data_IF_175541641774
#
_entry.id   IF_175541641774
#
_cell.length_a   1.000
_cell.length_b   1.000
_cell.length_c   1.000
_cell.angle_alpha   90.00
_cell.angle_beta   90.00
_cell.angle_gamma   90.00
#
_symmetry.space_group_name_H-M   'P 1'
#
loop_
_entity.id
_entity.type
_entity.pdbx_description
1 polymer ?
#
# COMPACT_ATOMS: atom_id res chain seq x y z
N UNK A 1 -9.77 -24.16 -6.04
CA UNK A 1 -11.58 -22.75 -5.77
C UNK A 1 -10.48 -21.84 -5.91
N UNK A 2 -10.90 -20.77 -5.99
CA UNK A 2 -9.72 -19.50 -5.58
C UNK A 2 -11.31 -18.36 -6.20
N UNK A 3 -10.65 -17.26 -5.51
CA UNK A 3 -11.70 -16.21 -5.48
C UNK A 3 -11.04 -14.66 -6.73
N UNK A 4 -11.53 -14.78 -7.29
CA UNK A 4 -10.89 -13.62 -8.42
C UNK A 4 -11.35 -12.48 -8.50
N UNK A 5 -10.92 -11.10 -8.28
CA UNK A 5 -10.94 -9.58 -8.78
C UNK A 5 -12.04 -8.82 -7.67
N UNK A 6 -11.67 -8.92 -6.72
CA UNK A 6 -12.18 -7.64 -6.03
C UNK A 6 -11.03 -6.63 -6.35
N UNK A 7 -11.82 -5.78 -7.05
CA UNK A 7 -10.87 -4.68 -8.12
C UNK A 7 -10.60 -3.43 -7.13
N UNK A 8 -10.74 -3.24 -6.07
CA UNK A 8 -11.04 -1.94 -5.11
C UNK A 8 -10.12 -2.49 -4.13
N UNK A 9 -9.49 -1.67 -2.92
CA UNK A 9 -8.42 -2.38 -1.96
C UNK A 9 -9.73 -2.27 -0.62
N UNK A 10 -11.06 -1.59 -0.64
CA UNK A 10 -11.91 -1.74 0.56
C UNK A 10 -12.72 -3.34 0.05
N UNK A 11 -13.05 -3.78 -0.89
CA UNK A 11 -13.75 -5.02 -1.46
C UNK A 11 -12.61 -6.05 -0.70
N UNK A 12 -11.09 -6.07 -1.53
CA UNK A 12 -10.36 -6.94 -1.32
C UNK A 12 -10.12 -7.00 0.04
N UNK A 13 -9.99 -5.99 1.01
CA UNK A 13 -9.94 -6.12 2.44
C UNK A 13 -11.11 -7.40 2.83
N UNK A 14 -12.52 -6.87 2.31
CA UNK A 14 -13.57 -7.41 2.88
C UNK A 14 -13.78 -9.10 2.61
N UNK A 15 -13.48 -9.49 1.42
CA UNK A 15 -12.95 -10.54 0.88
C UNK A 15 -12.11 -11.43 1.35
N UNK A 16 -10.46 -10.85 1.80
CA UNK A 16 -9.36 -11.56 2.57
C UNK A 16 -9.94 -12.30 3.55
N UNK A 17 -10.74 -11.52 4.43
CA UNK A 17 -11.49 -12.15 5.66
C UNK A 17 -12.11 -13.55 5.45
N UNK A 18 -12.84 -13.51 4.39
CA UNK A 18 -13.90 -14.90 4.19
C UNK A 18 -12.28 -15.39 3.85
N UNK A 19 -11.87 -15.38 2.53
CA UNK A 19 -10.77 -16.00 1.96
C UNK A 19 -9.51 -16.93 3.31
N UNK A 20 -9.35 -16.11 3.77
CA UNK A 20 -9.12 -16.95 5.05
C UNK A 20 -9.09 -17.40 5.79
N UNK A 21 -10.43 -17.40 6.25
CA UNK A 21 -11.70 -18.38 7.02
C UNK A 21 -11.72 -19.32 6.54
N UNK A 22 -11.80 -19.64 4.96
CA UNK A 22 -11.91 -20.46 3.81
C UNK A 22 -11.32 -20.79 3.56
N UNK A 23 -10.14 -20.70 3.83
CA UNK A 23 -9.02 -21.26 3.09
C UNK A 23 -8.66 -21.05 1.68
N UNK A 24 -9.38 -20.16 0.84
CA UNK A 24 -9.70 -19.88 -0.23
C UNK A 24 -8.32 -19.03 -0.96
N UNK A 25 -7.85 -19.12 -1.80
CA UNK A 25 -6.91 -18.00 -2.58
C UNK A 25 -8.04 -16.76 -2.74
N UNK A 26 -7.63 -15.47 -2.85
CA UNK A 26 -8.01 -14.07 -2.92
C UNK A 26 -7.02 -13.68 -3.99
N UNK A 27 -7.27 -13.18 -5.31
CA UNK A 27 -6.09 -13.03 -6.00
C UNK A 27 -6.87 -11.74 -6.87
N UNK A 28 -6.14 -10.39 -6.10
CA UNK A 28 -7.05 -9.05 -6.21
C UNK A 28 -5.50 -8.32 -6.95
N UNK A 29 -6.55 -6.90 -7.81
CA UNK A 29 -5.47 -5.99 -8.24
C UNK A 29 -5.33 -4.88 -7.57
N UNK A 30 -5.69 -5.07 -6.08
CA UNK A 30 -6.36 -3.79 -5.18
C UNK A 30 -4.47 -3.60 -4.64
N UNK A 31 -4.21 -2.41 -4.44
CA UNK A 31 -2.91 -1.43 -4.39
C UNK A 31 -3.12 -0.67 -3.05
N UNK A 32 -3.80 -0.91 -2.04
CA UNK A 32 -3.46 -0.39 -0.94
C UNK A 32 -2.16 -0.96 -0.06
N UNK A 33 -1.03 -0.52 0.79
CA UNK A 33 -0.04 -0.90 1.09
C UNK A 33 -0.99 -1.55 2.57
N UNK A 34 -1.54 -1.36 3.10
CA UNK A 34 -2.93 -1.88 4.22
C UNK A 34 -2.76 -3.78 3.87
N UNK A 35 -3.34 -3.82 2.80
CA UNK A 35 -3.26 -4.94 2.46
C UNK A 35 -2.27 -5.94 1.92
N UNK A 36 -1.44 -6.25 3.15
CA UNK A 36 -0.03 -7.08 3.05
C UNK A 36 -0.14 -8.57 2.88
N UNK A 37 0.77 -9.22 1.85
CA UNK A 37 0.34 -10.63 1.59
C UNK A 37 0.98 -11.70 2.39
N UNK A 38 1.99 -10.87 3.55
CA UNK A 38 2.76 -11.24 4.56
C UNK A 38 1.70 -11.35 5.36
N UNK A 39 0.60 -10.69 5.98
CA UNK A 39 -0.33 -10.98 6.98
C UNK A 39 -1.56 -11.57 6.51
N UNK A 40 -1.70 -11.88 5.25
CA UNK A 40 -2.74 -12.80 5.20
C UNK A 40 -2.12 -13.63 3.84
N UNK A 41 -1.77 -14.85 4.29
CA UNK A 41 -1.66 -16.41 3.94
C UNK A 41 -2.51 -16.17 2.22
N UNK A 42 -3.55 -16.19 2.49
CA UNK A 42 -4.48 -16.28 1.04
C UNK A 42 -4.32 -15.00 0.04
N UNK A 43 -3.56 -14.46 0.48
CA UNK A 43 -4.17 -13.06 -0.21
C UNK A 43 -2.96 -13.30 -1.24
N UNK A 44 -3.29 -12.91 -2.70
CA UNK A 44 -2.44 -12.97 -3.88
C UNK A 44 -2.52 -11.48 -4.28
N UNK A 45 -1.51 -10.60 -4.06
CA UNK A 45 -1.75 -9.61 -4.78
C UNK A 45 -1.13 -9.05 -6.33
N UNK A 46 -2.22 -8.84 -7.51
CA UNK A 46 -1.28 -8.52 -8.92
C UNK A 46 -1.01 -7.88 -9.50
N UNK A 47 -1.16 -6.39 -8.42
CA UNK A 47 -0.31 -5.46 -8.75
C UNK A 47 0.45 -4.84 -7.97
N UNK A 48 1.63 -4.18 -8.16
CA UNK A 48 2.09 -2.90 -7.28
C UNK A 48 1.52 -2.44 -6.21
N UNK A 49 1.48 -2.22 -4.71
CA UNK A 49 1.35 -1.57 -3.94
C UNK A 49 1.52 -0.28 -4.53
N UNK A 50 1.31 0.57 -3.57
CA UNK A 50 0.62 1.96 -4.04
C UNK A 50 2.18 2.71 -3.18
N UNK A 51 3.22 2.17 -2.49
CA UNK A 51 4.12 2.72 -1.84
C UNK A 51 5.30 2.67 -2.90
N UNK A 52 5.15 1.96 -4.25
CA UNK A 52 6.05 2.21 -5.17
C UNK A 52 6.45 3.37 -5.53
N UNK A 53 5.06 4.13 -5.47
CA UNK A 53 5.56 6.08 -5.85
C UNK A 53 6.34 6.86 -4.95
N UNK A 54 6.05 6.03 -3.59
CA UNK A 54 6.87 6.90 -2.60
C UNK A 54 8.48 7.26 -2.71
N UNK A 55 9.25 6.49 -3.08
CA UNK A 55 10.58 6.86 -3.53
C UNK A 55 10.64 8.08 -4.70
N UNK A 56 10.07 8.05 -5.91
CA UNK A 56 9.85 8.88 -6.59
C UNK A 56 9.72 10.91 -5.61
N UNK A 57 8.47 10.39 -5.17
CA UNK A 57 7.98 11.46 -4.73
C UNK A 57 9.23 11.94 -3.38
N UNK A 58 9.84 11.40 -2.46
CA UNK A 58 10.91 11.68 -1.87
C UNK A 58 11.80 12.32 -2.66
N UNK A 59 12.47 11.90 -3.44
CA UNK A 59 13.46 12.72 -4.40
C UNK A 59 13.41 13.67 -4.61
N UNK A 60 12.00 13.88 -5.46
CA UNK A 60 11.31 15.30 -6.35
C UNK A 60 11.60 16.54 -4.86
N UNK A 61 11.21 16.19 -3.57
CA UNK A 61 11.26 16.51 -2.21
C UNK A 61 12.54 17.18 -2.10
N UNK A 62 13.33 16.42 -2.20
CA UNK A 62 15.07 16.60 -1.74
C UNK A 62 15.69 17.49 -3.26
N UNK A 63 15.25 17.17 -4.29
CA UNK A 63 15.49 17.55 -5.24
C UNK A 63 15.15 19.25 -5.67
N UNK A 64 14.01 19.64 -5.01
CA UNK A 64 13.30 21.18 -4.92
C UNK A 64 14.08 21.97 -3.52
N UNK A 65 14.74 21.10 -2.69
CA UNK A 65 15.27 21.55 -1.36
C UNK A 65 14.02 22.20 -0.49
N UNK A 66 12.53 21.16 -1.00
CA UNK A 66 11.42 21.66 0.52
C UNK A 66 11.67 21.18 2.23
N UNK A 67 11.30 21.96 2.35
CA UNK A 67 11.99 21.85 4.14
C UNK A 67 10.57 21.44 5.28
N UNK A 68 9.20 22.07 4.38
CA UNK A 68 8.45 21.66 5.46
C UNK A 68 7.28 20.92 4.14
N UNK A 69 6.57 19.93 5.24
CA UNK A 69 5.56 19.36 3.89
C UNK A 69 4.45 19.03 4.96
N UNK A 70 3.67 19.31 4.28
CA UNK A 70 1.84 19.17 4.85
C UNK A 70 1.28 18.24 4.39
N UNK A 71 1.17 16.58 4.65
CA UNK A 71 0.29 15.50 4.25
C UNK A 71 -1.50 15.58 4.29
N UNK A 72 -1.89 15.54 3.45
CA UNK A 72 -3.44 15.52 2.78
C UNK A 72 -3.86 14.65 2.52
N UNK A 73 -4.58 13.69 3.22
CA UNK A 73 -5.27 11.96 2.51
C UNK A 73 -6.05 11.98 3.53
N UNK A 74 -7.70 10.93 2.70
CA UNK A 74 -8.68 10.70 2.78
C UNK A 74 -8.20 9.68 4.41
N UNK A 75 -9.46 9.51 5.16
CA UNK A 75 -8.85 8.45 5.87
C UNK A 75 -9.45 7.35 5.65
N UNK A 76 -8.98 6.88 4.59
CA UNK A 76 -9.63 5.52 4.03
C UNK A 76 -8.18 4.10 3.74
N UNK A 77 -8.10 2.80 3.32
CA UNK A 77 -7.44 1.80 3.11
C UNK A 77 -6.50 2.48 2.94
N UNK A 78 -6.57 3.85 1.95
CA UNK A 78 -4.92 4.36 0.86
C UNK A 78 -4.20 5.18 1.75
N UNK A 79 -5.07 6.07 2.61
CA UNK A 79 -4.44 7.27 3.51
C UNK A 79 -3.84 7.01 4.67
N UNK A 80 -4.52 5.75 5.65
CA UNK A 80 -4.15 5.35 6.65
C UNK A 80 -2.91 4.62 6.12
N UNK A 81 -3.15 4.46 5.39
CA UNK A 81 -1.79 2.49 5.08
C UNK A 81 -0.65 3.53 4.74
N UNK A 82 -0.65 4.71 4.22
CA UNK A 82 0.55 4.98 3.20
C UNK A 82 1.48 6.22 4.40
N UNK A 83 1.21 6.59 5.26
CA UNK A 83 1.94 7.59 6.70
C UNK A 83 3.27 7.06 6.65
N UNK A 84 3.26 5.54 7.00
CA UNK A 84 3.99 5.01 8.13
C UNK A 84 5.30 4.91 6.54
N UNK A 85 5.19 4.64 5.10
CA UNK A 85 6.12 4.02 3.80
C UNK A 85 6.55 5.45 3.43
N UNK A 86 5.73 6.85 3.73
CA UNK A 86 6.09 7.94 3.59
C UNK A 86 7.24 8.62 4.36
N UNK A 87 7.35 8.52 5.40
CA UNK A 87 7.97 8.49 6.60
C UNK A 87 9.56 7.85 6.35
N UNK A 88 9.36 6.01 5.85
CA UNK A 88 10.71 5.72 5.66
C UNK A 88 11.03 5.76 4.18
N UNK A 89 10.28 6.50 3.10
CA UNK A 89 11.23 7.11 2.16
C UNK A 89 11.67 8.56 2.13
N UNK A 90 11.02 9.36 2.71
CA UNK A 90 11.84 10.63 2.81
C UNK A 90 13.37 10.03 4.12
N UNK A 91 13.03 9.32 5.36
CA UNK A 91 14.80 8.78 5.61
C UNK A 91 15.42 8.31 5.04
N UNK A 92 15.09 7.40 3.95
CA UNK A 92 15.75 6.28 3.40
C UNK A 92 16.66 7.30 1.87
N UNK A 93 15.63 8.43 1.51
CA UNK A 93 16.48 9.39 0.82
C UNK A 93 17.73 10.86 1.61
N UNK A 94 17.03 10.54 2.52
CA UNK A 94 17.99 11.73 3.27
C UNK A 94 18.85 10.59 3.68
N UNK A 95 19.85 9.45 3.81
CA UNK A 95 21.06 8.64 4.09
C UNK A 95 21.57 8.92 2.91
N UNK A 96 21.32 9.26 1.63
CA UNK A 96 21.96 8.80 0.58
C UNK A 96 23.13 10.58 0.25
N UNK A 97 23.59 10.74 1.43
CA UNK A 97 23.72 12.21 1.60
C UNK A 97 25.14 11.73 2.66
#
# INVERSE_FOLDING_TARGET
MAILGPTTSALADFVIEIGNKSKVPVISPATSPSLSPNDNVYFIRAAHDWTSQLEPVAEMIKYFNWRELVFVYEDDEYGRGIVPYLSDAMMTVGKQT
#
